data_IF_853370963509
#
_entry.id   IF_853370963509
#
_cell.length_a   1.000
_cell.length_b   1.000
_cell.length_c   1.000
_cell.angle_alpha   90.00
_cell.angle_beta   90.00
_cell.angle_gamma   90.00
#
_symmetry.space_group_name_H-M   'P 1'
#
loop_
_entity.id
_entity.type
_entity.pdbx_description
1 polymer ?
#
# COMPACT_ATOMS: atom_id res chain seq x y z
N UNK A 1 -6.65 -3.53 -10.44
CA UNK A 1 -7.73 -3.17 -10.06
C UNK A 1 -9.17 -4.06 -10.77
N UNK A 2 -10.41 -4.76 -9.94
CA UNK A 2 -11.36 -5.18 -10.46
C UNK A 2 -13.10 -4.53 -10.78
N UNK A 3 -12.80 -4.14 -9.25
CA UNK A 3 -14.38 -3.77 -8.59
C UNK A 3 -13.99 -2.58 -7.74
N UNK A 4 -14.91 -2.17 -7.21
CA UNK A 4 -15.06 -1.01 -5.88
C UNK A 4 -14.62 0.25 -6.05
N UNK A 5 -14.30 0.92 -5.06
CA UNK A 5 -13.81 1.84 -4.35
C UNK A 5 -12.11 1.72 -4.83
N UNK A 6 -11.53 3.06 -5.46
CA UNK A 6 -10.05 3.30 -5.24
C UNK A 6 -9.24 2.76 -4.43
N UNK A 7 -7.98 2.24 -4.43
CA UNK A 7 -7.09 1.89 -3.49
C UNK A 7 -5.59 3.25 -3.47
N UNK A 8 -5.29 3.69 -2.25
CA UNK A 8 -4.50 4.49 -2.09
C UNK A 8 -3.33 3.34 -1.57
N UNK A 9 -2.27 2.96 -2.52
CA UNK A 9 -1.10 2.04 -1.75
C UNK A 9 0.20 2.77 -1.39
N UNK A 10 0.34 3.24 0.31
CA UNK A 10 1.35 3.57 0.63
C UNK A 10 2.23 2.91 0.53
N UNK A 11 3.99 3.59 0.00
CA UNK A 11 4.84 2.45 -0.12
C UNK A 11 6.28 3.25 0.72
N UNK A 12 6.98 2.72 1.62
CA UNK A 12 7.95 3.67 2.19
C UNK A 12 9.85 2.71 1.60
N UNK A 13 9.84 3.50 0.82
CA UNK A 13 11.30 3.11 0.95
C UNK A 13 12.42 4.18 0.89
N UNK A 14 13.44 3.40 1.53
CA UNK A 14 14.48 4.26 1.93
C UNK A 14 14.26 5.75 2.75
N UNK A 15 13.15 5.71 3.38
CA UNK A 15 13.01 7.32 4.09
C UNK A 15 11.43 7.61 3.62
N UNK A 16 11.44 7.54 2.00
CA UNK A 16 10.72 8.28 0.84
C UNK A 16 9.45 7.35 0.86
N UNK A 17 8.13 8.67 1.39
CA UNK A 17 6.55 7.60 0.98
C UNK A 17 6.23 7.91 -0.18
N UNK A 18 5.65 6.75 -1.09
CA UNK A 18 5.25 7.44 -2.53
C UNK A 18 4.09 6.64 -2.26
N UNK A 19 2.55 7.34 -2.78
CA UNK A 19 1.29 6.89 -2.40
C UNK A 19 1.45 6.68 -3.86
N UNK A 20 0.53 5.60 -4.48
CA UNK A 20 -0.03 5.08 -5.87
C UNK A 20 -1.31 5.13 -5.56
N UNK A 21 -2.21 5.65 -6.31
CA UNK A 21 -3.65 5.22 -6.81
C UNK A 21 -4.14 4.29 -7.73
N UNK A 22 -4.98 3.12 -7.50
CA UNK A 22 -5.16 2.33 -8.04
C UNK A 22 -6.94 2.16 -7.99
N UNK A 23 -7.20 2.01 -9.31
CA UNK A 23 -8.79 2.83 -9.98
C UNK A 23 -9.21 2.60 -11.17
N UNK A 24 -9.85 3.45 -12.02
CA UNK A 24 -10.27 3.58 -12.75
C UNK A 24 -10.35 4.98 -13.75
N UNK A 25 -10.30 5.83 -12.34
CA UNK A 25 -10.63 7.89 -13.02
C UNK A 25 -9.16 7.89 -13.44
N UNK A 26 -8.96 7.97 -14.43
CA UNK A 26 -7.76 8.66 -15.30
C UNK A 26 -7.76 10.04 -14.75
N UNK A 27 -8.24 10.87 -14.47
CA UNK A 27 -8.40 12.55 -14.32
C UNK A 27 -8.11 12.62 -12.84
N UNK A 28 -7.89 11.26 -12.20
CA UNK A 28 -7.35 11.61 -10.98
C UNK A 28 -6.18 11.23 -10.53
N UNK A 29 -5.69 10.86 -11.35
CA UNK A 29 -4.24 9.72 -11.59
C UNK A 29 -4.85 8.61 -10.93
N UNK A 30 -5.58 7.80 -11.42
CA UNK A 30 -5.78 6.66 -11.02
C UNK A 30 -5.35 5.83 -12.36
N UNK A 31 -5.05 4.38 -11.70
CA UNK A 31 -4.52 3.60 -12.85
C UNK A 31 -4.76 2.40 -12.17
N UNK A 32 -5.52 1.75 -13.50
CA UNK A 32 -6.10 0.05 -13.23
C UNK A 32 -5.04 -0.61 -12.61
N UNK A 33 -3.68 -0.57 -12.82
CA UNK A 33 -2.84 -1.68 -12.26
C UNK A 33 -1.56 -0.71 -11.67
N UNK A 34 -0.88 -1.34 -10.30
CA UNK A 34 0.19 -0.61 -9.63
C UNK A 34 1.42 -1.85 -9.38
N UNK A 35 2.50 -1.44 -9.48
CA UNK A 35 4.14 -2.36 -9.22
C UNK A 35 4.24 -1.60 -7.92
N UNK A 36 4.35 -2.35 -6.89
CA UNK A 36 4.95 -2.02 -5.89
C UNK A 36 6.64 -3.37 -5.85
N UNK A 37 7.73 -2.19 -6.14
CA UNK A 37 8.72 -2.95 -5.82
C UNK A 37 9.48 -3.93 -4.50
N UNK A 38 10.17 -5.04 -4.43
CA UNK A 38 10.70 -5.57 -3.83
C UNK A 38 11.88 -4.69 -2.95
N UNK A 39 11.29 -5.27 -1.46
CA UNK A 39 12.22 -4.70 -0.36
C UNK A 39 11.63 -3.66 0.15
N UNK A 40 10.17 -3.26 -0.41
CA UNK A 40 9.61 -1.80 0.52
C UNK A 40 8.70 -2.28 1.64
N UNK A 41 8.63 -1.16 1.95
CA UNK A 41 6.97 -1.55 3.45
C UNK A 41 6.10 -1.00 2.39
N UNK A 42 4.87 -1.57 2.63
CA UNK A 42 3.50 -1.01 2.04
C UNK A 42 2.33 -1.69 2.68
N UNK A 43 1.42 -0.58 2.64
CA UNK A 43 -0.02 -0.92 3.06
C UNK A 43 -0.96 -0.31 2.13
N UNK A 44 -2.08 -0.72 2.21
CA UNK A 44 -3.16 -0.18 1.29
C UNK A 44 -4.45 0.38 2.30
N UNK A 45 -4.91 0.72 1.74
CA UNK A 45 -6.27 1.82 2.54
C UNK A 45 -7.37 2.23 1.23
N UNK A 46 -8.83 1.88 1.52
CA UNK A 46 -9.64 2.30 0.49
C UNK A 46 -10.02 4.06 1.00
N UNK A 47 -9.85 4.90 -0.24
CA UNK A 47 -9.89 6.42 0.14
C UNK A 47 -11.46 6.64 1.10
N UNK A 48 -11.50 7.46 1.87
CA UNK A 48 -12.30 7.50 3.06
C UNK A 48 -12.92 6.57 3.44
N UNK A 49 -12.36 4.88 3.77
CA UNK A 49 -12.58 4.28 4.70
C UNK A 49 -14.23 3.52 4.46
N UNK A 50 -14.57 3.83 3.05
CA UNK A 50 -15.96 3.73 2.65
C UNK A 50 -16.19 2.94 1.12
N UNK A 51 -16.75 1.66 1.53
CA UNK A 51 -17.21 0.53 0.36
C UNK A 51 -16.13 -0.49 0.42
N UNK A 52 -15.57 -0.88 -0.53
CA UNK A 52 -15.04 -2.01 -1.10
C UNK A 52 -14.04 -1.99 -2.11
N UNK A 53 -12.87 -2.58 -1.96
CA UNK A 53 -11.96 -2.79 -3.27
C UNK A 53 -11.84 -4.39 -3.85
N UNK A 54 -12.17 -4.50 -4.64
CA UNK A 54 -11.94 -5.97 -5.13
C UNK A 54 -10.08 -6.10 -6.36
N UNK A 55 -9.35 -6.81 -6.10
CA UNK A 55 -8.12 -6.22 -6.45
C UNK A 55 -7.70 -7.89 -6.32
N UNK A 56 -6.57 -8.38 -7.94
CA UNK A 56 -5.65 -9.68 -7.70
C UNK A 56 -4.47 -8.41 -7.63
N UNK A 57 -3.49 -9.45 -6.75
CA UNK A 57 -2.02 -9.22 -6.21
C UNK A 57 -1.48 -10.43 -6.94
N UNK A 58 -0.14 -10.37 -7.74
CA UNK A 58 0.87 -11.43 -8.40
C UNK A 58 1.84 -11.03 -7.82
N UNK A 59 2.66 -11.34 -7.18
CA UNK A 59 3.48 -11.98 -6.52
C UNK A 59 4.80 -12.95 -7.35
N UNK A 60 6.27 -12.42 -7.76
CA UNK A 60 6.92 -13.07 -8.87
C UNK A 60 8.63 -12.71 -8.01
N UNK A 61 9.03 -13.90 -7.23
CA UNK A 61 8.83 -15.48 -7.63
C UNK A 61 7.38 -15.53 -6.61
N UNK A 62 7.01 -16.47 -6.64
CA UNK A 62 5.77 -16.81 -5.88
C UNK A 62 5.74 -16.63 -4.29
N UNK A 63 4.62 -15.98 -3.95
CA UNK A 63 4.55 -15.91 -2.51
C UNK A 63 4.97 -16.98 -1.58
N UNK A 64 6.04 -16.72 -0.55
CA UNK A 64 6.28 -17.79 0.70
C UNK A 64 6.51 -16.97 1.93
N UNK A 65 5.96 -17.91 2.85
CA UNK A 65 6.05 -16.95 4.36
C UNK A 65 7.35 -16.78 5.07
N UNK A 66 8.69 -17.77 4.67
CA UNK A 66 9.87 -17.43 4.76
C UNK A 66 10.77 -15.73 4.33
N UNK A 67 9.51 -15.24 3.08
CA UNK A 67 9.76 -13.81 2.57
C UNK A 67 8.77 -12.98 2.98
N UNK A 68 7.86 -13.11 3.77
CA UNK A 68 6.63 -12.17 4.13
C UNK A 68 7.28 -11.95 5.85
N UNK A 69 7.27 -10.23 5.89
CA UNK A 69 7.45 -9.57 7.10
C UNK A 69 6.10 -8.68 7.19
N UNK A 70 5.98 -8.93 8.59
CA UNK A 70 4.70 -7.69 9.06
C UNK A 70 5.21 -6.84 10.25
N UNK A 71 5.38 -5.52 9.76
CA UNK A 71 6.48 -4.71 11.00
C UNK A 71 5.10 -4.63 12.32
N UNK A 72 5.43 -4.39 12.91
CA UNK A 72 4.78 -3.56 14.22
C UNK A 72 4.37 -1.75 14.15
N UNK A 73 3.36 -1.65 14.60
CA UNK A 73 2.99 0.06 14.78
C UNK A 73 4.64 0.76 15.14
N UNK A 74 4.76 0.00 16.74
CA UNK A 74 5.49 0.50 17.42
C UNK A 74 7.41 0.76 16.49
N UNK A 75 8.18 -0.42 15.92
CA UNK A 75 9.38 -0.19 15.03
C UNK A 75 8.98 0.64 13.88
N UNK A 76 7.83 0.97 13.33
CA UNK A 76 8.03 1.57 12.03
C UNK A 76 7.79 3.06 12.28
N UNK A 77 7.30 3.30 13.66
CA UNK A 77 6.96 5.17 14.71
C UNK A 77 8.61 5.14 14.67
N UNK A 78 9.09 3.80 15.02
CA UNK A 78 10.51 4.03 15.65
C UNK A 78 11.69 4.61 14.38
N UNK A 79 11.37 3.63 13.40
CA UNK A 79 12.24 4.31 11.94
C UNK A 79 11.63 5.05 11.51
N UNK A 80 10.12 5.18 10.81
CA UNK A 80 9.71 6.15 9.89
C UNK A 80 9.27 7.03 10.69
N UNK A 81 9.06 8.17 11.87
CA UNK A 81 7.95 8.25 12.94
C UNK A 81 7.79 9.91 12.14
N UNK A 82 8.54 10.14 10.81
CA UNK A 82 7.60 11.35 9.81
C UNK A 82 6.64 11.07 9.23
N UNK A 83 6.10 9.87 9.22
CA UNK A 83 4.92 9.24 9.19
C UNK A 83 3.67 8.67 9.56
N UNK A 84 3.87 9.09 10.94
CA UNK A 84 2.87 9.11 11.68
C UNK A 84 1.77 8.45 11.62
N UNK A 85 0.92 9.48 11.36
CA UNK A 85 -0.41 9.55 10.25
C UNK A 85 -0.65 8.50 9.84
N UNK A 86 0.06 7.98 8.46
CA UNK A 86 0.03 6.94 7.91
C UNK A 86 -0.13 5.40 8.31
N UNK A 87 1.15 5.35 9.33
CA UNK A 87 1.95 4.50 10.45
C UNK A 87 0.45 4.37 11.22
N UNK A 88 -0.23 5.27 11.51
CA UNK A 88 -1.32 4.95 12.58
C UNK A 88 -2.43 4.37 12.08
N UNK A 89 -2.93 5.50 10.69
CA UNK A 89 -4.14 4.22 10.21
C UNK A 89 -3.76 2.87 9.52
N UNK A 90 -2.83 2.32 9.38
CA UNK A 90 -2.69 0.94 8.27
C UNK A 90 -1.58 -0.01 9.65
N UNK A 91 -1.33 0.43 10.66
CA UNK A 91 -1.06 -0.89 12.27
C UNK A 91 -2.30 -0.85 13.17
#
# INVERSE_FOLDING_TARGET
>A
FHEGSPLSIHILDQRELTTLHLGLDLTKNETPHALVKRNTIFGSEIEHNEGYALVSCVVSPGFDFSTFELFSKEELLHEYGDYEEVIERLT
#
